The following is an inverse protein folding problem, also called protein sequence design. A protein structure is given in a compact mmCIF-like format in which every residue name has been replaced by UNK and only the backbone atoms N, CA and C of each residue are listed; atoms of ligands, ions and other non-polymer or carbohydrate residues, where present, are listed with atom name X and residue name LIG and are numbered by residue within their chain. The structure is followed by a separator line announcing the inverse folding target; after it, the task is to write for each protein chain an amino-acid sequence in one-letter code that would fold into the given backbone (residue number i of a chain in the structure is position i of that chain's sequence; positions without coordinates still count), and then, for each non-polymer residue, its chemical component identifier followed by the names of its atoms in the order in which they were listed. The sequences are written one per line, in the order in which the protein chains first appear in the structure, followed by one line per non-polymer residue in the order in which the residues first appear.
data_IF_511549095661
#
_entry.id   IF_511549095661
#
_cell.length_a   1.000
_cell.length_b   1.000
_cell.length_c   1.000
_cell.angle_alpha   90.00
_cell.angle_beta   90.00
_cell.angle_gamma   90.00
#
_symmetry.space_group_name_H-M   'P 1'
#
loop_
_entity.id
_entity.type
_entity.pdbx_description
1 polymer ?
#
# COMPACT_ATOMS: atom_id res chain seq x y z
N UNK A 1 38.76 29.05 -2.02
CA UNK A 1 39.53 27.29 -2.36
C UNK A 1 37.58 26.70 -2.02
N UNK A 2 36.74 26.65 -2.77
CA UNK A 2 35.57 25.92 -2.24
C UNK A 2 36.33 24.54 -1.42
N UNK A 3 35.33 24.87 -0.53
CA UNK A 3 35.90 23.46 1.16
C UNK A 3 35.29 22.16 -0.13
N UNK A 4 36.47 20.38 -0.16
CA UNK A 4 35.94 19.59 -0.55
C UNK A 4 34.38 18.88 -0.50
N UNK A 5 34.34 19.50 0.74
CA UNK A 5 33.06 19.20 1.80
C UNK A 5 31.58 19.56 1.11
N UNK A 6 31.73 20.87 0.41
CA UNK A 6 30.78 21.42 -0.25
C UNK A 6 30.19 20.54 -2.12
N UNK A 7 31.11 20.17 -2.33
CA UNK A 7 31.01 19.47 -3.43
C UNK A 7 30.55 18.26 -3.40
N UNK A 8 30.93 17.31 -2.52
CA UNK A 8 30.47 15.85 -2.11
C UNK A 8 29.01 15.85 -1.07
N UNK A 9 28.62 16.83 -0.35
CA UNK A 9 27.28 17.24 -0.25
C UNK A 9 26.13 17.33 -1.65
N UNK A 10 26.69 18.31 -2.52
CA UNK A 10 26.15 18.66 -3.72
C UNK A 10 25.75 17.26 -4.40
N UNK A 11 26.58 16.49 -4.97
CA UNK A 11 26.62 15.07 -5.59
C UNK A 11 25.89 14.11 -4.89
N UNK A 12 26.26 14.00 -3.87
CA UNK A 12 25.06 13.50 -2.71
C UNK A 12 23.89 13.78 -2.85
N UNK A 13 23.23 15.01 -3.24
CA UNK A 13 21.90 15.52 -2.98
C UNK A 13 21.71 15.38 -4.54
N UNK A 14 22.14 15.46 -5.45
CA UNK A 14 21.73 14.90 -7.09
C UNK A 14 21.44 13.88 -7.24
N UNK A 15 22.48 12.98 -6.71
CA UNK A 15 22.41 11.57 -6.82
C UNK A 15 20.74 11.30 -6.35
N UNK A 16 20.76 11.25 -5.23
CA UNK A 16 19.91 10.78 -4.22
C UNK A 16 18.01 11.88 -5.29
N UNK A 17 18.15 13.04 -5.62
CA UNK A 17 17.34 13.35 -6.41
C UNK A 17 17.21 12.66 -7.50
N UNK A 18 17.76 12.08 -8.04
CA UNK A 18 18.02 11.51 -9.49
C UNK A 18 17.22 10.11 -9.14
N UNK A 19 17.51 9.16 -8.17
CA UNK A 19 17.21 8.38 -7.45
C UNK A 19 15.45 8.30 -7.29
N UNK A 20 15.16 10.07 -6.68
CA UNK A 20 13.97 9.89 -6.33
C UNK A 20 12.93 9.97 -7.57
N UNK A 21 13.47 11.12 -8.58
CA UNK A 21 12.69 10.63 -9.87
C UNK A 21 12.48 9.35 -10.18
N UNK A 22 13.62 8.79 -10.31
CA UNK A 22 13.52 7.66 -11.10
C UNK A 22 12.45 6.34 -10.61
N UNK A 23 12.68 6.61 -9.07
CA UNK A 23 11.48 6.01 -8.18
C UNK A 23 9.75 6.62 -8.50
N UNK A 24 9.59 7.27 -8.44
CA UNK A 24 8.43 8.16 -9.24
C UNK A 24 8.02 7.77 -10.19
N UNK A 25 8.96 8.26 -11.10
CA UNK A 25 8.48 8.04 -13.09
C UNK A 25 8.67 6.20 -13.00
N UNK A 26 9.58 5.80 -12.65
CA UNK A 26 9.12 3.96 -12.45
C UNK A 26 8.06 3.67 -11.58
N UNK A 27 7.15 4.55 -10.54
CA UNK A 27 5.82 4.21 -10.16
C UNK A 27 4.32 4.70 -10.85
N UNK A 28 4.78 5.76 -11.26
CA UNK A 28 3.94 6.63 -12.38
C UNK A 28 3.83 5.71 -13.82
N UNK A 29 4.80 5.05 -13.83
CA UNK A 29 5.34 4.67 -15.30
C UNK A 29 4.48 2.69 -14.93
N UNK A 30 4.75 2.38 -13.85
CA UNK A 30 3.98 0.78 -13.46
C UNK A 30 2.60 1.09 -13.13
N UNK A 31 2.23 1.96 -12.89
CA UNK A 31 0.37 2.68 -12.40
C UNK A 31 0.11 2.80 -13.99
N UNK A 32 1.20 3.26 -15.30
CA UNK A 32 0.08 3.26 -16.26
C UNK A 32 0.65 1.65 -17.25
N UNK A 33 1.58 1.13 -16.45
CA UNK A 33 2.42 0.12 -17.85
C UNK A 33 1.02 -0.92 -17.21
N UNK A 34 0.40 -1.27 -16.08
CA UNK A 34 -0.54 -2.20 -15.85
C UNK A 34 -1.74 -2.31 -16.66
N UNK A 35 -2.03 -3.62 -17.42
CA UNK A 35 -2.68 -3.67 -18.27
C UNK A 35 -3.71 -4.25 -17.66
N UNK A 36 -5.00 -3.23 -17.43
CA UNK A 36 -6.73 -3.83 -16.85
C UNK A 36 -6.60 -4.66 -18.35
N UNK A 37 -6.12 -6.41 -17.86
CA UNK A 37 -6.74 -7.07 -19.22
C UNK A 37 -5.36 -8.21 -19.72
N UNK A 38 -5.65 -9.09 -18.12
CA UNK A 38 -5.38 -10.69 -18.40
C UNK A 38 -6.50 -11.52 -17.01
N UNK A 39 -7.59 -11.42 -17.22
CA UNK A 39 -8.88 -11.78 -16.69
C UNK A 39 -8.61 -13.46 -17.81
N UNK A 40 -7.99 -13.91 -17.40
CA UNK A 40 -8.07 -15.41 -18.01
C UNK A 40 -8.40 -16.73 -17.16
N UNK A 41 -9.79 -16.89 -17.32
CA UNK A 41 -10.64 -18.26 -16.48
C UNK A 41 -9.98 -19.46 -17.49
N UNK A 42 -10.04 -20.31 -16.73
CA UNK A 42 -10.51 -21.73 -17.07
C UNK A 42 -9.82 -22.71 -15.88
N UNK A 43 -10.39 -23.36 -15.26
CA UNK A 43 -10.56 -23.79 -13.95
C UNK A 43 -9.48 -25.46 -13.68
N UNK A 44 -9.55 -25.54 -12.41
CA UNK A 44 -8.79 -27.20 -11.76
C UNK A 44 -8.97 -28.18 -12.14
N UNK A 45 -8.53 -28.59 -13.21
CA UNK A 45 -8.19 -30.22 -13.64
C UNK A 45 -7.64 -31.17 -13.18
N UNK A 46 -8.02 -31.58 -11.67
CA UNK A 46 -7.53 -33.17 -11.63
C UNK A 46 -6.30 -33.64 -12.02
N UNK A 47 -5.34 -33.83 -10.94
CA UNK A 47 -4.55 -34.69 -10.87
C UNK A 47 -4.47 -35.66 -9.74
N UNK A 48 -5.09 -36.47 -9.63
CA UNK A 48 -5.37 -38.08 -9.48
C UNK A 48 -3.50 -38.36 -8.75
N UNK A 49 -3.33 -38.49 -7.34
CA UNK A 49 -2.35 -39.39 -6.78
C UNK A 49 -1.76 -40.98 -8.10
N UNK A 50 -0.41 -40.19 -8.21
CA UNK A 50 0.20 -41.69 -9.12
C UNK A 50 0.59 -42.42 -8.38
N UNK A 51 -0.37 -43.51 -8.04
CA UNK A 51 -0.09 -44.83 -7.27
C UNK A 51 0.76 -45.38 -8.33
N UNK A 52 2.01 -46.02 -8.73
CA UNK A 52 2.67 -47.02 -9.20
C UNK A 52 1.82 -48.47 -9.30
N UNK A 53 1.55 -49.57 -9.88
CA UNK A 53 1.35 -50.77 -10.04
C UNK A 53 1.22 -51.01 -11.73
N UNK A 54 2.40 -52.06 -11.94
CA UNK A 54 2.59 -53.08 -13.04
C UNK A 54 1.24 -53.43 -13.49
N UNK A 55 1.18 -53.68 -14.87
CA UNK A 55 0.83 -54.78 -16.10
C UNK A 55 0.82 -55.83 -15.70
N UNK A 56 -0.40 -56.62 -15.80
CA UNK A 56 -0.53 -57.05 -17.59
C UNK A 56 -1.62 -57.44 -18.07
N UNK A 57 -1.72 -57.18 -19.54
CA UNK A 57 -2.54 -58.46 -20.53
C UNK A 57 -4.09 -58.55 -20.68
N UNK A 58 -4.61 -58.42 -21.64
CA UNK A 58 -5.80 -59.24 -22.46
C UNK A 58 -6.65 -59.13 -21.96
N UNK A 59 -7.67 -59.24 -22.40
CA UNK A 59 -8.78 -59.88 -23.37
C UNK A 59 -9.84 -59.13 -24.28
N UNK A 60 -10.85 -59.43 -25.42
CA UNK A 60 -11.01 -59.27 -27.02
C UNK A 60 -12.48 -59.31 -26.14
N UNK A 61 -13.61 -58.54 -26.73
CA UNK A 61 -14.56 -58.82 -27.36
C UNK A 61 -15.32 -57.59 -27.63
N UNK A 62 -15.89 -57.29 -28.91
CA UNK A 62 -17.43 -57.18 -29.39
C UNK A 62 -17.97 -55.80 -28.79
N UNK A 63 -18.52 -55.45 -29.83
CA UNK A 63 -19.97 -54.79 -30.69
C UNK A 63 -20.39 -53.35 -29.92
N UNK A 64 -20.34 -52.69 -31.14
CA UNK A 64 -21.42 -51.28 -31.56
C UNK A 64 -23.02 -51.94 -31.20
N UNK A 65 -23.70 -51.29 -31.06
CA UNK A 65 -23.96 -49.27 -32.20
C UNK A 65 -24.80 -48.54 -31.46
N UNK A 66 -24.73 -47.69 -32.32
CA UNK A 66 -24.97 -45.94 -31.88
C UNK A 66 -26.98 -46.04 -32.07
N UNK A 67 -27.66 -45.14 -31.17
CA UNK A 67 -28.53 -44.34 -30.76
C UNK A 67 -28.88 -43.37 -29.97
N UNK A 68 -28.69 -42.14 -31.02
CA UNK A 68 -29.96 -41.09 -31.42
C UNK A 68 -29.93 -40.22 -30.03
N UNK A 69 -29.41 -38.97 -30.49
CA UNK A 69 -29.65 -37.79 -29.80
C UNK A 69 -31.43 -37.89 -29.47
N UNK A 70 -31.78 -37.43 -28.48
CA UNK A 70 -33.25 -36.89 -28.51
C UNK A 70 -32.67 -35.40 -26.57
N UNK A 71 -33.34 -34.68 -27.69
CA UNK A 71 -32.96 -33.18 -27.07
C UNK A 71 -34.57 -33.25 -26.38
N UNK A 72 -34.40 -33.49 -24.90
CA UNK A 72 -35.77 -33.28 -23.66
C UNK A 72 -35.60 -32.00 -23.48
N UNK A 73 -36.84 -31.08 -23.31
CA UNK A 73 -37.36 -29.36 -23.14
C UNK A 73 -37.11 -29.62 -21.46
N UNK A 74 -36.06 -28.89 -20.83
CA UNK A 74 -36.23 -27.92 -19.83
C UNK A 74 -37.02 -28.35 -18.98
N UNK A 75 -37.02 -29.94 -18.14
CA UNK A 75 -37.87 -29.66 -16.53
C UNK A 75 -37.72 -29.37 -15.45
N UNK A 76 -38.30 -27.80 -15.32
CA UNK A 76 -38.41 -27.38 -13.73
C UNK A 76 -37.82 -28.84 -12.79
N UNK A 77 -36.60 -28.86 -12.80
CA UNK A 77 -36.24 -29.71 -11.30
C UNK A 77 -36.52 -28.66 -10.41
N UNK A 78 -37.31 -28.73 -9.23
CA UNK A 78 -37.12 -27.69 -7.87
C UNK A 78 -35.52 -28.56 -7.47
N UNK A 79 -34.67 -27.57 -6.80
CA UNK A 79 -33.45 -28.10 -6.32
C UNK A 79 -33.54 -26.81 -5.11
N UNK A 80 -33.89 -27.80 -3.97
CA UNK A 80 -33.20 -27.62 -2.73
C UNK A 80 -31.65 -26.99 -2.56
N UNK A 81 -31.45 -26.04 -2.11
CA UNK A 81 -29.98 -25.89 -1.85
C UNK A 81 -29.63 -25.04 -2.80
N UNK A 82 -28.80 -23.65 -2.10
CA UNK A 82 -27.74 -23.06 -1.87
C UNK A 82 -28.07 -22.49 -1.02
N UNK A 83 -27.09 -21.52 -0.04
CA UNK A 83 -26.48 -20.49 0.69
C UNK A 83 -26.69 -19.87 0.35
N UNK A 84 -27.78 -18.71 0.31
CA UNK A 84 -27.65 -16.84 -0.47
C UNK A 84 -26.90 -16.46 1.08
N UNK A 85 -25.12 -16.64 -0.31
CA UNK A 85 -23.96 -15.43 0.45
C UNK A 85 -24.55 -14.20 0.18
N UNK A 86 -25.55 -13.50 1.21
CA UNK A 86 -26.16 -12.47 0.93
C UNK A 86 -25.47 -11.38 2.15
N UNK A 87 -23.80 -11.57 1.75
CA UNK A 87 -22.87 -10.92 2.01
C UNK A 87 -22.63 -9.46 1.51
N UNK A 88 -23.43 -8.61 1.09
CA UNK A 88 -23.55 -7.31 0.05
C UNK A 88 -22.07 -6.65 0.55
N UNK A 89 -21.14 -6.29 -0.67
CA UNK A 89 -19.95 -5.40 -0.12
C UNK A 89 -20.04 -4.51 1.40
N UNK A 90 -20.97 -3.84 1.65
CA UNK A 90 -21.48 -3.72 2.21
C UNK A 90 -22.37 -4.29 3.50
N UNK A 91 -22.02 -5.24 3.68
CA UNK A 91 -22.78 -5.95 5.10
C UNK A 91 -22.22 -5.25 6.16
N UNK A 92 -23.14 -4.88 7.20
CA UNK A 92 -22.52 -3.99 8.57
C UNK A 92 -21.33 -4.89 9.32
N UNK A 93 -21.31 -6.27 9.00
CA UNK A 93 -20.46 -6.99 9.89
C UNK A 93 -19.27 -7.52 9.14
N UNK A 94 -19.08 -6.47 8.36
CA UNK A 94 -17.80 -6.87 7.47
C UNK A 94 -17.07 -5.68 7.65
N UNK A 95 -17.59 -4.27 7.84
CA UNK A 95 -16.83 -3.34 7.82
C UNK A 95 -15.95 -2.97 9.00
N UNK A 96 -14.72 -2.87 9.16
CA UNK A 96 -13.81 -2.84 9.75
C UNK A 96 -13.73 -1.63 10.62
N UNK A 97 -14.73 -1.76 11.68
CA UNK A 97 -14.88 0.01 12.66
C UNK A 97 -14.01 0.73 13.24
N UNK A 98 -12.87 0.27 13.66
CA UNK A 98 -11.48 1.06 13.38
C UNK A 98 -10.85 1.58 12.13
N UNK A 99 -10.89 0.52 11.28
CA UNK A 99 -10.27 1.86 10.16
C UNK A 99 -11.60 2.53 8.89
N UNK A 100 -12.53 2.03 9.74
CA UNK A 100 -13.60 2.95 9.24
C UNK A 100 -13.58 4.64 10.30
N UNK A 101 -13.60 4.52 11.22
CA UNK A 101 -14.06 5.42 11.63
C UNK A 101 -12.28 6.37 11.93
N UNK A 102 -11.44 5.52 11.92
CA UNK A 102 -10.58 6.55 11.05
C UNK A 102 -10.25 7.45 9.66
N UNK A 103 -11.17 6.77 8.73
CA UNK A 103 -11.27 7.20 7.35
C UNK A 103 -11.79 8.10 7.22
N UNK A 104 -13.57 8.13 8.49
CA UNK A 104 -14.55 9.35 8.62
C UNK A 104 -14.04 10.57 9.32
N UNK A 105 -12.86 10.07 10.08
CA UNK A 105 -12.34 11.15 10.83
C UNK A 105 -11.20 11.97 10.26
N UNK A 106 -10.39 11.07 9.25
CA UNK A 106 -9.41 11.68 8.36
C UNK A 106 -10.53 13.07 7.24
N UNK A 107 -11.59 12.35 6.88
CA UNK A 107 -12.08 13.32 5.70
C UNK A 107 -13.02 14.12 6.46
N UNK A 108 -13.64 14.34 7.55
CA UNK A 108 -13.99 15.74 8.23
C UNK A 108 -13.26 16.04 8.61
N UNK A 109 -12.33 15.69 9.25
CA UNK A 109 -11.05 16.36 9.59
C UNK A 109 -10.64 17.35 8.11
N UNK A 110 -10.21 16.83 6.90
CA UNK A 110 -9.68 17.35 5.92
C UNK A 110 -11.02 18.66 5.45
N UNK A 111 -11.77 17.95 5.63
CA UNK A 111 -13.03 19.00 5.05
C UNK A 111 -12.88 20.44 5.77
N UNK A 112 -12.91 20.19 7.03
CA UNK A 112 -13.24 20.96 8.23
C UNK A 112 -11.79 21.98 7.94
N UNK A 113 -10.92 21.36 7.64
CA UNK A 113 -9.56 22.32 7.31
C UNK A 113 -9.89 23.09 6.53
N UNK A 114 -9.91 22.48 5.22
CA UNK A 114 -10.53 23.45 4.03
C UNK A 114 -11.45 24.36 3.84
N UNK A 115 -12.31 24.05 4.57
CA UNK A 115 -13.41 25.08 4.62
C UNK A 115 -13.24 26.31 5.56
N UNK A 116 -12.21 25.88 6.66
CA UNK A 116 -11.82 27.03 7.12
C UNK A 116 -10.63 28.18 6.53
N UNK A 117 -10.02 28.04 5.65
CA UNK A 117 -9.20 28.35 4.83
C UNK A 117 -9.37 29.48 4.07
N UNK A 118 -8.75 30.25 3.61
CA UNK A 118 -8.92 31.29 2.44
C UNK A 118 -9.08 30.61 1.23
N UNK A 119 -10.09 31.07 0.53
CA UNK A 119 -10.40 30.84 -1.37
C UNK A 119 -9.08 30.99 -1.62
N UNK A 120 -8.55 29.01 -2.21
CA UNK A 120 -7.44 29.48 -3.54
C UNK A 120 -5.93 29.41 -2.42
N UNK A 121 -5.77 29.61 -1.18
CA UNK A 121 -4.77 29.19 -0.41
C UNK A 121 -3.98 28.16 -0.33
N UNK A 122 -4.23 26.90 -0.40
CA UNK A 122 -3.81 26.04 -0.63
C UNK A 122 -3.16 25.54 -2.18
N UNK A 123 -4.22 26.69 -3.34
CA UNK A 123 -3.69 26.05 -4.87
C UNK A 123 -2.29 26.73 -5.12
N UNK A 124 -2.28 28.06 -4.48
CA UNK A 124 -1.22 29.33 -4.65
C UNK A 124 -0.37 28.61 -3.60
N UNK A 125 0.02 27.74 -2.98
CA UNK A 125 0.84 26.97 -1.84
C UNK A 125 1.39 26.01 -2.24
N UNK A 126 0.80 25.20 -3.03
CA UNK A 126 1.31 24.14 -4.28
C UNK A 126 1.71 24.19 -5.59
N UNK A 127 1.11 25.44 -5.96
CA UNK A 127 1.89 25.50 -7.06
C UNK A 127 3.30 25.50 -7.41
N UNK A 128 3.62 26.36 -6.56
CA UNK A 128 5.33 26.38 -7.18
C UNK A 128 6.34 25.00 -6.66
N UNK A 129 5.53 24.28 -6.18
CA UNK A 129 6.04 22.66 -5.84
C UNK A 129 5.87 21.87 -7.30
N UNK A 130 4.74 21.76 -8.22
CA UNK A 130 4.56 21.53 -9.35
C UNK A 130 5.67 22.01 -10.33
N UNK A 131 5.97 23.14 -10.77
CA UNK A 131 6.75 23.88 -11.21
C UNK A 131 8.29 23.23 -11.39
N UNK A 132 8.70 23.22 -10.13
CA UNK A 132 9.76 22.29 -9.34
C UNK A 132 9.62 21.50 -8.55
N UNK A 133 9.47 20.17 -9.01
CA UNK A 133 9.10 19.00 -7.92
C UNK A 133 10.41 18.65 -7.43
N UNK A 134 11.43 18.55 -7.69
CA UNK A 134 13.10 18.20 -7.41
C UNK A 134 13.57 19.05 -5.56
N UNK A 135 13.52 20.29 -5.80
CA UNK A 135 13.94 20.94 -4.79
C UNK A 135 12.51 21.71 -4.02
N UNK A 136 12.71 21.96 -2.70
CA UNK A 136 11.94 22.28 -2.04
C UNK A 136 11.50 23.90 -2.54
N UNK A 137 10.35 24.53 -2.58
CA UNK A 137 9.65 25.59 -2.75
C UNK A 137 10.38 26.57 -1.32
N UNK A 138 10.61 27.57 -1.83
CA UNK A 138 11.24 28.84 -0.41
C UNK A 138 10.11 28.79 0.96
N UNK A 139 8.94 29.34 0.10
CA UNK A 139 7.57 29.39 1.18
C UNK A 139 7.33 27.99 2.30
N UNK A 140 7.84 27.17 1.35
CA UNK A 140 7.69 25.46 2.73
C UNK A 140 8.61 25.32 3.41
N UNK A 141 8.21 25.13 4.49
CA UNK A 141 8.69 24.53 5.76
C UNK A 141 9.46 23.63 5.53
N UNK A 142 10.81 23.39 6.16
CA UNK A 142 11.53 22.01 5.73
C UNK A 142 10.73 20.70 5.87
N UNK A 143 10.19 21.24 7.84
CA UNK A 143 9.13 19.58 8.05
C UNK A 143 8.18 19.65 7.25
N UNK A 144 7.39 20.65 6.58
CA UNK A 144 6.70 20.50 5.77
C UNK A 144 6.66 19.50 4.48
N UNK A 145 7.62 19.75 3.81
CA UNK A 145 8.31 19.13 2.21
C UNK A 145 8.68 17.57 2.46
N UNK A 146 9.45 17.39 4.31
CA UNK A 146 9.71 16.05 4.63
C UNK A 146 8.26 15.00 4.51
N UNK A 147 7.34 15.89 5.41
CA UNK A 147 6.03 15.39 5.10
C UNK A 147 5.10 14.72 4.06
N UNK A 148 5.37 15.86 3.08
CA UNK A 148 4.83 15.93 2.27
C UNK A 148 5.72 14.85 1.23
N UNK A 149 7.14 14.94 1.14
CA UNK A 149 7.70 13.39 0.64
C UNK A 149 7.45 12.48 0.77
N UNK A 150 7.09 12.14 2.28
CA UNK A 150 7.17 10.77 2.93
C UNK A 150 5.08 9.95 2.85
N UNK A 151 4.51 11.29 2.20
CA UNK A 151 3.34 10.72 1.56
C UNK A 151 3.38 10.00 0.37
N UNK A 152 4.49 10.37 -0.78
CA UNK A 152 4.68 9.56 -1.86
C UNK A 152 5.51 7.97 -1.34
N UNK A 153 6.12 8.21 -0.15
CA UNK A 153 7.03 6.97 0.34
C UNK A 153 6.31 5.96 1.14
N UNK A 154 5.20 6.44 1.80
CA UNK A 154 4.89 5.50 2.68
C UNK A 154 3.67 4.43 2.59
N UNK A 155 3.45 4.50 1.43
CA UNK A 155 2.92 3.83 0.84
C UNK A 155 3.15 2.69 0.27
N UNK A 156 4.17 2.74 -0.09
CA UNK A 156 5.33 1.41 -0.69
C UNK A 156 5.85 0.50 0.49
N UNK A 157 5.91 0.89 1.56
CA UNK A 157 6.14 0.46 2.94
C UNK A 157 4.50 -0.46 3.33
N UNK A 158 3.85 0.85 3.40
CA UNK A 158 2.41 0.06 3.11
C UNK A 158 2.15 -1.39 2.09
N UNK A 159 2.74 -1.30 1.25
CA UNK A 159 2.36 -1.89 0.01
C UNK A 159 3.59 -3.16 0.91
N UNK A 160 4.45 -3.44 1.40
CA UNK A 160 5.11 -4.63 1.89
C UNK A 160 4.68 -5.22 2.95
N UNK A 161 3.74 -4.28 3.74
CA UNK A 161 2.90 -5.19 4.74
C UNK A 161 1.74 -5.72 4.51
N UNK A 162 0.65 -4.99 3.40
CA UNK A 162 -0.69 -5.47 3.20
C UNK A 162 -0.55 -6.62 1.56
N UNK A 163 0.02 -5.91 0.59
CA UNK A 163 0.37 -6.95 -0.34
C UNK A 163 0.49 -8.95 0.05
N UNK A 164 1.05 -8.95 0.81
CA UNK A 164 1.88 -9.96 1.25
C UNK A 164 0.51 -10.68 1.86
N UNK A 165 -0.36 -10.38 2.92
CA UNK A 165 -1.66 -10.22 3.45
C UNK A 165 -3.15 -9.83 3.37
N UNK A 166 -2.71 -10.26 2.12
CA UNK A 166 -3.67 -9.64 0.52
C UNK A 166 -4.96 -10.87 0.15
N UNK A 167 -4.31 -12.09 0.48
CA UNK A 167 -4.74 -13.72 -0.04
C UNK A 167 -6.09 -13.36 0.57
N UNK A 168 -7.07 -14.54 -0.02
CA UNK A 168 -8.47 -14.63 0.17
C UNK A 168 -9.08 -12.61 -0.08
N UNK A 169 -8.77 -11.90 -0.06
CA UNK A 169 -9.62 -10.89 -0.24
C UNK A 169 -10.42 -10.43 -1.42
N UNK A 170 -11.72 -10.17 -0.60
CA UNK A 170 -12.70 -9.80 -2.55
C UNK A 170 -12.01 -8.89 -3.01
N UNK A 171 -11.61 -7.77 -2.30
CA UNK A 171 -10.87 -6.75 -2.87
C UNK A 171 -9.58 -6.65 -3.27
N UNK A 172 -8.95 -5.98 -4.45
CA UNK A 172 -7.84 -6.30 -4.54
C UNK A 172 -6.97 -4.90 -3.90
N UNK A 173 -6.16 -5.34 -3.14
CA UNK A 173 -5.41 -4.26 -2.39
C UNK A 173 -4.64 -3.38 -3.31
N UNK A 174 -4.03 -3.57 -4.73
CA UNK A 174 -3.23 -2.88 -5.60
C UNK A 174 -3.42 -1.58 -5.74
N UNK A 175 -4.78 -1.19 -6.02
CA UNK A 175 -5.32 -0.04 -6.78
C UNK A 175 -5.29 1.19 -5.86
N UNK A 176 -5.70 0.26 -4.44
CA UNK A 176 -5.50 1.50 -3.06
C UNK A 176 -4.38 1.63 -2.58
N UNK A 177 -3.28 1.08 -2.96
CA UNK A 177 -1.98 0.95 -2.44
C UNK A 177 -1.65 2.17 -3.30
N UNK A 178 -1.43 2.09 -4.56
CA UNK A 178 -1.21 2.84 -5.75
C UNK A 178 -1.82 3.84 -6.03
N UNK A 179 -3.12 3.89 -5.26
CA UNK A 179 -3.95 5.33 -5.32
C UNK A 179 -3.24 6.22 -3.80
N UNK A 180 -3.35 5.50 -2.95
CA UNK A 180 -2.25 5.99 -1.82
C UNK A 180 -1.40 6.98 -2.32
N UNK A 181 -0.41 6.45 -2.60
CA UNK A 181 0.48 7.46 -3.30
C UNK A 181 0.32 9.09 -3.81
N UNK A 182 -1.29 9.16 -3.91
CA UNK A 182 -2.02 10.51 -4.76
C UNK A 182 -2.75 11.20 -3.53
N UNK A 183 -3.83 9.78 -3.41
CA UNK A 183 -4.40 10.57 -1.96
C UNK A 183 -4.07 10.01 -0.95
N UNK A 184 -3.22 9.61 0.16
CA UNK A 184 -2.99 9.12 1.00
C UNK A 184 -3.88 7.56 1.67
N UNK A 185 -4.17 8.30 3.08
CA UNK A 185 -4.74 7.60 3.81
C UNK A 185 -6.47 7.31 3.74
N UNK A 186 -6.93 9.01 2.72
CA UNK A 186 -8.41 9.17 1.70
C UNK A 186 -8.74 7.64 0.81
N UNK A 187 -7.72 7.45 0.51
CA UNK A 187 -7.97 6.16 -0.84
C UNK A 187 -7.38 5.12 0.24
N UNK A 188 -6.27 4.38 1.14
CA UNK A 188 -5.85 3.59 1.70
C UNK A 188 -7.04 3.07 2.69
N UNK A 189 -7.44 4.11 3.34
CA UNK A 189 -8.48 3.79 4.44
C UNK A 189 -10.21 3.14 3.71
N UNK A 190 -10.52 3.41 2.69
CA UNK A 190 -11.27 2.79 1.94
C UNK A 190 -11.20 1.27 1.91
N UNK A 191 -9.94 0.48 1.45
CA UNK A 191 -9.75 -0.74 1.86
C UNK A 191 -9.83 -1.23 2.48
N UNK A 192 -8.71 -0.76 4.21
CA UNK A 192 -8.79 -1.11 5.18
C UNK A 192 -10.30 -1.33 6.44
N UNK A 193 -11.22 -0.08 5.87
CA UNK A 193 -12.17 -0.33 6.39
C UNK A 193 -12.98 -1.31 5.94
N UNK A 194 -13.12 -1.91 4.44
CA UNK A 194 -13.74 -3.19 3.76
C UNK A 194 -12.85 -4.58 3.82
N UNK A 195 -11.50 -4.33 4.60
CA UNK A 195 -10.77 -5.38 4.42
C UNK A 195 -10.95 -6.22 5.61
N UNK A 196 -11.28 -7.43 5.35
CA UNK A 196 -11.85 -8.60 6.06
C UNK A 196 -10.59 -9.00 7.05
N UNK A 197 -10.46 -8.74 8.59
CA UNK A 197 -9.08 -8.86 9.46
C UNK A 197 -9.67 -10.26 9.80
N UNK A 198 -10.31 -11.23 9.98
CA UNK A 198 -10.62 -12.47 9.99
C UNK A 198 -9.49 -13.55 8.65
N UNK A 199 -9.86 -13.16 8.12
CA UNK A 199 -9.05 -13.81 6.64
C UNK A 199 -7.88 -13.19 6.45
N UNK A 200 -7.41 -12.12 6.91
CA UNK A 200 -5.80 -11.36 7.08
C UNK A 200 -5.14 -12.02 8.03
N UNK A 201 -5.97 -12.79 9.01
CA UNK A 201 -5.10 -13.32 9.92
C UNK A 201 -5.10 -14.85 9.63
N UNK A 202 -5.80 -15.71 9.15
CA UNK A 202 -6.50 -17.24 8.88
C UNK A 202 -5.75 -17.48 7.88
N UNK A 203 -5.58 -16.73 6.85
CA UNK A 203 -5.36 -17.30 4.99
C UNK A 203 -4.21 -16.71 4.58
N UNK A 204 -2.76 -16.36 5.69
CA UNK A 204 -1.57 -15.76 5.33
C UNK A 204 -0.97 -17.02 4.78
N UNK A 205 -1.01 -16.34 2.75
CA UNK A 205 -0.47 -17.38 1.82
C UNK A 205 0.99 -17.64 1.86
N UNK A 206 1.60 -18.51 1.43
CA UNK A 206 3.26 -18.85 1.81
C UNK A 206 3.61 -18.16 0.30
N UNK A 207 4.36 -17.95 0.59
CA UNK A 207 5.41 -17.03 -0.40
C UNK A 207 5.03 -17.78 -2.23
N UNK A 208 4.87 -18.77 -1.87
CA UNK A 208 4.46 -19.21 -3.13
C UNK A 208 3.20 -19.31 -3.55
N UNK A 209 2.55 -18.88 -3.03
CA UNK A 209 1.07 -18.01 -3.29
C UNK A 209 0.92 -16.77 -3.47
N UNK A 210 2.19 -15.84 -3.39
CA UNK A 210 2.25 -14.56 -3.84
C UNK A 210 2.29 -14.41 -5.62
N UNK A 211 1.43 -13.13 -5.80
CA UNK A 211 1.59 -13.10 -7.46
C UNK A 211 2.99 -12.46 -7.47
N UNK A 212 3.25 -12.42 -9.06
CA UNK A 212 4.83 -11.93 -9.00
C UNK A 212 5.42 -10.67 -8.48
N UNK A 213 4.80 -9.78 -8.38
CA UNK A 213 4.88 -8.30 -7.71
C UNK A 213 5.38 -8.60 -5.89
N UNK A 214 4.21 -9.32 -5.68
CA UNK A 214 4.22 -9.90 -4.19
C UNK A 214 5.45 -10.46 -3.77
N UNK A 215 5.63 -11.36 -4.62
CA UNK A 215 7.15 -12.29 -4.34
C UNK A 215 8.19 -11.96 -4.54
N UNK A 216 8.41 -11.26 -5.88
CA UNK A 216 10.09 -10.62 -6.16
C UNK A 216 9.67 -9.20 -6.25
N UNK A 217 9.04 -8.34 -5.62
CA UNK A 217 9.53 -6.89 -5.39
C UNK A 217 8.84 -6.92 -4.20
N UNK A 218 8.20 -6.96 -3.30
CA UNK A 218 7.37 -6.96 -1.76
C UNK A 218 8.12 -8.16 -1.04
N UNK A 219 8.39 -8.57 -1.22
CA UNK A 219 9.83 -9.45 -0.34
C UNK A 219 10.64 -9.95 -0.59
N UNK A 220 11.13 -9.31 -1.34
CA UNK A 220 12.43 -9.24 -2.08
C UNK A 220 13.78 -8.33 -0.41
N UNK A 221 14.40 -8.65 -0.32
CA UNK A 221 15.25 -8.18 0.60
C UNK A 221 15.68 -6.59 0.33
N UNK A 222 16.24 -6.79 -0.99
CA UNK A 222 17.23 -5.98 -1.90
C UNK A 222 15.85 -4.46 -1.86
N UNK A 223 14.91 -4.98 -2.42
CA UNK A 223 13.90 -3.86 -2.74
C UNK A 223 13.48 -3.54 -1.18
N UNK A 224 13.33 -4.19 -0.21
CA UNK A 224 13.33 -3.49 0.98
C UNK A 224 13.86 -3.05 1.65
N UNK A 225 15.20 -3.41 1.26
CA UNK A 225 16.24 -2.51 1.92
C UNK A 225 16.29 -1.14 0.91
N UNK A 226 15.71 -1.07 -0.42
CA UNK A 226 15.99 0.21 -1.45
C UNK A 226 15.31 1.03 -0.47
N UNK A 227 13.73 0.88 -0.07
CA UNK A 227 12.43 1.21 0.36
C UNK A 227 12.79 1.88 1.39
N UNK A 228 13.79 1.63 2.72
CA UNK A 228 14.22 1.75 3.95
C UNK A 228 15.23 3.05 3.32
N UNK A 229 16.35 2.52 2.74
CA UNK A 229 17.19 3.30 2.40
C UNK A 229 16.49 4.96 1.49
N UNK A 230 15.68 4.46 0.89
CA UNK A 230 14.62 6.12 0.39
C UNK A 230 14.03 6.55 1.34
N UNK A 231 13.24 5.75 2.20
CA UNK A 231 12.48 6.53 3.37
C UNK A 231 13.41 7.73 3.98
N UNK A 232 14.51 6.73 4.23
CA UNK A 232 15.68 7.29 5.49
C UNK A 232 16.05 8.40 4.86
N UNK A 233 16.80 8.66 3.76
CA UNK A 233 17.64 9.43 2.63
C UNK A 233 16.37 10.53 2.64
N UNK A 234 14.91 10.40 2.70
CA UNK A 234 14.29 11.49 2.78
C UNK A 234 14.74 12.75 4.24
N UNK A 235 15.23 12.34 5.11
CA UNK A 235 15.38 13.13 6.10
C UNK A 235 16.47 14.18 5.18
N UNK A 236 17.38 14.01 4.78
CA UNK A 236 18.70 14.41 4.07
C UNK A 236 18.13 15.20 2.73
N UNK A 237 17.35 14.69 1.87
CA UNK A 237 16.55 15.46 0.86
C UNK A 237 15.69 16.30 1.14
N UNK A 238 14.87 16.56 1.69
CA UNK A 238 13.52 17.43 1.90
C UNK A 238 14.51 18.66 2.60
N UNK A 239 15.79 18.93 2.82
CA UNK A 239 16.69 20.03 3.14
C UNK A 239 16.26 20.00 4.87
N UNK A 240 15.46 18.80 5.37
CA UNK A 240 14.96 19.31 7.03
C UNK A 240 16.95 19.28 7.72
N UNK A 241 17.49 18.35 7.28
CA UNK A 241 19.29 18.32 7.87
C UNK A 241 19.53 19.67 7.51
N UNK A 242 19.50 20.15 6.89
CA UNK A 242 20.38 21.23 6.59
C UNK A 242 19.65 22.71 7.21
N UNK A 243 18.34 22.47 7.26
CA UNK A 243 17.51 23.39 8.29
C UNK A 243 17.70 23.63 9.95
N UNK A 244 17.36 22.15 10.27
CA UNK A 244 17.95 22.04 11.52
C UNK A 244 19.40 22.48 12.07
N UNK A 245 20.28 22.33 10.91
CA UNK A 245 21.96 22.59 11.02
C UNK A 245 21.57 24.11 11.27
N UNK A 246 20.93 25.19 10.20
CA UNK A 246 21.31 26.62 9.94
C UNK A 246 20.77 27.52 10.95
N UNK A 247 19.21 27.08 11.24
CA UNK A 247 18.47 27.62 12.20
C UNK A 247 17.29 26.07 12.74
N UNK A 248 17.67 25.43 13.64
CA UNK A 248 17.17 24.33 14.62
C UNK A 248 15.75 25.45 15.70
N UNK A 249 15.75 26.49 15.90
CA UNK A 249 15.08 27.51 16.45
C UNK A 249 13.97 27.54 15.74
N UNK A 250 13.79 27.73 14.22
CA UNK A 250 12.97 27.79 13.89
C UNK A 250 12.07 26.98 13.15
N UNK A 251 12.60 25.46 13.08
CA UNK A 251 12.51 24.31 12.07
C UNK A 251 10.92 24.00 12.73
N UNK A 252 10.43 24.12 13.76
CA UNK A 252 9.24 23.71 14.30
C UNK A 252 8.41 25.20 14.69
N UNK A 253 8.21 25.78 14.51
CA UNK A 253 7.59 26.76 15.03
C UNK A 253 7.06 26.99 12.96
N UNK A 254 8.09 27.69 12.38
CA UNK A 254 6.87 27.56 11.23
C UNK A 254 6.77 26.61 10.19
N UNK A 255 6.50 24.96 10.63
CA UNK A 255 6.02 24.35 10.81
C UNK A 255 4.58 24.35 11.27
N UNK A 256 4.54 24.68 12.35
CA UNK A 256 3.42 24.89 13.15
C UNK A 256 2.44 25.99 12.75
N UNK A 257 2.73 27.21 12.54
CA UNK A 257 2.20 28.29 11.55
C UNK A 257 1.49 27.54 10.10
N UNK A 258 2.57 27.11 9.65
CA UNK A 258 2.23 26.67 8.37
C UNK A 258 0.83 25.54 8.58
N UNK A 259 0.80 24.69 9.40
CA UNK A 259 0.09 23.42 10.17
C UNK A 259 -1.46 24.24 10.66
N UNK A 260 -1.25 25.29 11.29
CA UNK A 260 -2.50 26.52 11.64
C UNK A 260 -3.12 26.95 10.84
N UNK A 261 -2.27 27.28 9.35
CA UNK A 261 -2.99 28.23 8.48
C UNK A 261 -3.31 27.24 7.69
N UNK A 262 -2.68 26.68 6.86
CA UNK A 262 -2.93 25.98 5.77
C UNK A 262 -3.73 24.71 5.85
N UNK A 263 -4.66 24.18 5.02
CA UNK A 263 -5.06 23.07 5.00
C UNK A 263 -4.32 21.84 4.76
N UNK A 264 -3.61 22.46 3.53
CA UNK A 264 -2.95 21.05 3.04
C UNK A 264 -1.72 20.17 3.74
N UNK A 265 -1.15 21.48 4.80
CA UNK A 265 -0.16 21.04 5.68
C UNK A 265 -1.05 20.62 7.07
N UNK A 266 -2.10 20.44 7.14
CA UNK A 266 -2.98 20.03 8.57
C UNK A 266 -3.05 19.02 7.54
N UNK A 267 -3.52 18.47 6.79
CA UNK A 267 -4.23 17.09 6.40
C UNK A 267 -3.15 16.35 5.77
N UNK A 268 -1.95 16.41 5.40
CA UNK A 268 -1.10 15.97 4.84
C UNK A 268 -0.31 15.27 6.35
N UNK A 269 -0.07 16.09 7.07
CA UNK A 269 0.45 15.41 8.62
C UNK A 269 -0.56 14.35 9.38
N UNK A 270 -1.66 14.99 9.12
CA UNK A 270 -2.67 13.69 10.13
C UNK A 270 -3.01 12.98 9.17
N UNK A 271 -2.58 12.53 7.91
CA UNK A 271 -2.49 11.45 7.08
C UNK A 271 -1.27 10.82 7.44
N UNK A 272 -0.19 11.20 7.34
CA UNK A 272 0.80 10.61 7.84
C UNK A 272 1.25 9.37 8.94
N UNK A 273 0.18 11.03 10.20
CA UNK A 273 0.18 10.13 11.00
C UNK A 273 -0.48 8.69 11.09
N UNK A 274 -2.27 8.85 10.45
CA UNK A 274 -2.44 7.86 10.46
C UNK A 274 -2.27 6.55 9.84
N UNK A 275 -1.32 6.63 8.65
CA UNK A 275 -0.70 5.95 7.92
C UNK A 275 0.71 4.83 8.61
N UNK A 276 0.94 5.61 9.25
CA UNK A 276 2.28 5.53 10.30
C UNK A 276 1.72 4.29 11.40
N UNK A 277 0.37 4.84 12.36
CA UNK A 277 -0.68 4.01 12.79
C UNK A 277 -0.62 2.96 12.55
N UNK A 278 -1.35 2.89 10.77
CA UNK A 278 -1.60 1.93 10.21
C UNK A 278 -0.50 0.19 10.07
N UNK A 279 0.25 1.08 9.94
CA UNK A 279 1.92 0.62 9.65
C UNK A 279 1.67 -0.41 10.98
N UNK A 280 2.38 0.43 11.87
CA UNK A 280 2.28 0.18 13.65
C UNK A 280 0.94 -1.30 13.65
N UNK A 281 -0.29 -1.37 13.16
CA UNK A 281 -0.75 -2.04 13.36
C UNK A 281 -1.09 -3.16 12.89
N UNK A 282 -0.05 -3.41 11.77
CA UNK A 282 0.11 -4.33 10.29
C UNK A 282 1.19 -4.90 11.07
N UNK A 283 2.24 -4.15 11.51
CA UNK A 283 3.40 -4.99 11.89
C UNK A 283 3.50 -6.22 12.52
N UNK A 284 2.85 -6.46 13.66
CA UNK A 284 2.66 -7.53 14.65
C UNK A 284 2.10 -9.09 14.02
N UNK A 285 0.62 -8.85 12.73
CA UNK A 285 0.35 -9.66 11.58
C UNK A 285 1.89 -10.00 10.77
N UNK A 286 2.39 -9.37 10.14
CA UNK A 286 3.53 -9.26 9.31
C UNK A 286 4.39 -10.27 10.12
N UNK A 287 4.94 -10.10 11.10
CA UNK A 287 5.76 -10.46 12.10
C UNK A 287 5.58 -11.50 12.58
N UNK A 288 4.39 -12.35 12.76
CA UNK A 288 3.57 -13.33 13.11
C UNK A 288 3.87 -13.80 11.69
N UNK A 289 3.40 -13.67 10.75
CA UNK A 289 3.87 -14.62 9.32
C UNK A 289 5.34 -14.99 8.69
N UNK A 290 5.75 -14.40 9.39
CA UNK A 290 7.61 -14.66 8.96
C UNK A 290 7.83 -15.36 10.52
N UNK A 291 7.17 -15.75 11.10
CA UNK A 291 7.64 -16.94 12.45
C UNK A 291 8.11 -16.44 13.66
N UNK A 292 7.87 -15.05 14.08
CA UNK A 292 8.13 -14.15 15.14
C UNK A 292 7.03 -14.44 16.05
N UNK A 293 7.22 -15.40 16.89
CA UNK A 293 6.28 -15.81 17.61
C UNK A 293 5.73 -14.77 18.96
N UNK A 294 7.20 -14.35 19.47
CA UNK A 294 7.31 -13.62 20.61
C UNK A 294 5.94 -11.89 20.62
N UNK A 295 4.98 -11.87 20.82
CA UNK A 295 4.14 -10.71 20.82
C UNK A 295 4.68 -9.81 21.59
N UNK A 296 5.20 -10.04 22.29
CA UNK A 296 6.37 -8.73 23.03
C UNK A 296 7.11 -7.90 22.28
N UNK A 297 8.17 -8.51 21.48
CA UNK A 297 8.99 -8.17 20.54
C UNK A 297 8.49 -7.68 19.41
N UNK A 298 7.17 -8.50 18.40
CA UNK A 298 6.18 -7.92 17.51
C UNK A 298 6.03 -6.26 18.19
N UNK A 299 5.27 -6.29 18.85
CA UNK A 299 4.78 -4.99 19.62
C UNK A 299 6.11 -3.92 19.44
N UNK A 300 6.90 -4.28 20.22
CA UNK A 300 7.71 -3.47 20.48
C UNK A 300 8.09 -2.78 19.29
N UNK A 301 8.38 -4.20 18.31
CA UNK A 301 9.04 -3.38 17.38
C UNK A 301 7.91 -2.24 16.35
N UNK A 302 6.68 -2.81 16.16
CA UNK A 302 5.72 -2.15 15.75
C UNK A 302 5.72 -0.93 16.42
N UNK A 303 5.75 -0.51 17.84
CA UNK A 303 5.69 0.68 18.47
C UNK A 303 7.17 1.71 18.32
N UNK A 304 8.20 1.13 17.93
CA UNK A 304 9.35 1.60 17.54
C UNK A 304 9.24 1.92 15.65
N UNK A 305 8.43 1.86 15.34
CA UNK A 305 7.93 2.45 13.78
C UNK A 305 7.36 3.46 13.91
N UNK A 306 6.52 3.75 15.01
CA UNK A 306 5.61 4.82 15.58
C UNK A 306 6.78 6.43 15.07
N UNK A 307 7.98 5.91 15.58
CA UNK A 307 8.73 6.82 16.03
C UNK A 307 9.57 7.08 14.28
N UNK A 308 9.90 6.18 13.65
CA UNK A 308 9.85 6.09 12.00
C UNK A 308 9.56 7.04 10.69
N UNK A 309 8.18 7.80 10.76
CA UNK A 309 8.40 8.90 10.30
C UNK A 309 8.67 9.98 10.08
N UNK A 310 9.51 10.00 11.09
CA UNK A 310 9.95 10.91 11.67
C UNK A 310 11.66 11.26 12.03
N UNK A 311 12.36 10.09 12.53
CA UNK A 311 13.65 9.54 12.52
C UNK A 311 14.17 8.56 11.46
#
# INVERSE_FOLDING_TARGET
IPSSHSTAQATVTTMLASVRSLVVVALLLLAGIAPFGASGFLPASDRRVLHKRHHPSFQRARQHPLASRAVGPLGVTNGDGTDADEGGLLSPNRVNVPWAAAWVGFIAYAYARTAGEAPGATNAFVEPYFSDVIHRPEAWPALFFAVWNYLGLVPLLMASLIIPSSGGQKIPAAPFLFGSAAGGYGVLGLYMSLRDGETAASQMPSKADLGWFGRNVFENKACNWLFFITTVSNLFTSDLVSALSSDPARVVPDYIESFQSLAIVGASSADLAILTVTAACLIPQDLKRRGVEDEGKARLIAASTLLLPVL
#
